data_IF_209917966925
#
_entry.id   IF_209917966925
#
_cell.length_a   1.000
_cell.length_b   1.000
_cell.length_c   1.000
_cell.angle_alpha   90.00
_cell.angle_beta   90.00
_cell.angle_gamma   90.00
#
_symmetry.space_group_name_H-M   'P 1'
#
loop_
_entity.id
_entity.type
_entity.pdbx_description
1 polymer ?
#
# COMPACT_ATOMS: atom_id res chain seq x y z
N UNK A 1 18.53 5.14 -6.64
CA UNK A 1 17.30 4.35 -6.73
C UNK A 1 16.99 3.15 -5.51
N UNK A 2 18.36 2.26 -5.61
CA UNK A 2 17.91 0.93 -4.04
C UNK A 2 18.35 2.12 -3.13
N UNK A 3 19.21 3.19 -2.86
CA UNK A 3 18.67 4.13 -1.80
C UNK A 3 17.21 4.29 -1.30
N UNK A 4 16.63 4.89 -2.09
CA UNK A 4 15.05 4.92 -2.12
C UNK A 4 14.14 3.93 -1.71
N UNK A 5 14.86 2.98 -2.28
CA UNK A 5 13.82 1.74 -2.06
C UNK A 5 14.42 1.16 -0.19
N UNK A 6 15.29 1.71 -0.22
CA UNK A 6 16.53 0.76 1.56
C UNK A 6 16.02 1.95 2.62
N UNK A 7 15.45 2.94 2.09
CA UNK A 7 14.40 4.74 2.67
C UNK A 7 13.19 3.97 3.25
N UNK A 8 12.64 3.12 2.14
CA UNK A 8 11.37 3.01 2.44
C UNK A 8 10.96 1.68 3.22
N UNK A 9 11.91 0.34 2.88
CA UNK A 9 12.19 -0.74 3.92
C UNK A 9 12.28 -0.09 5.35
N UNK A 10 13.49 0.73 5.18
CA UNK A 10 13.94 0.98 6.85
C UNK A 10 12.43 1.51 7.26
N UNK A 11 12.12 2.68 6.75
CA UNK A 11 10.45 3.29 7.44
C UNK A 11 9.21 2.25 8.12
N UNK A 12 9.20 1.30 7.26
CA UNK A 12 8.56 0.09 7.67
C UNK A 12 8.59 -0.79 8.39
N UNK A 13 10.25 -0.48 8.84
CA UNK A 13 11.08 -1.74 9.80
C UNK A 13 9.37 -1.88 11.24
N UNK A 14 9.55 -2.78 12.15
CA UNK A 14 9.73 -4.17 11.72
C UNK A 14 8.99 -5.00 10.88
N UNK A 15 7.81 -4.34 9.84
CA UNK A 15 7.09 -5.09 9.03
C UNK A 15 7.70 -5.60 8.04
N UNK A 16 7.09 -6.72 7.12
CA UNK A 16 7.73 -7.09 6.53
C UNK A 16 7.15 -6.72 5.02
N UNK A 17 8.54 -6.38 4.01
CA UNK A 17 8.20 -5.14 3.34
C UNK A 17 8.74 -6.04 1.89
N UNK A 18 8.24 -5.73 0.84
CA UNK A 18 8.45 -6.44 -0.89
C UNK A 18 8.43 -5.12 -1.66
N UNK A 19 9.52 -5.37 -2.51
CA UNK A 19 9.51 -3.73 -3.46
C UNK A 19 9.64 -4.76 -5.09
N UNK A 20 8.84 -4.36 -5.69
CA UNK A 20 8.89 -5.36 -6.89
C UNK A 20 9.01 -4.07 -8.01
N UNK A 21 10.20 -3.79 -8.96
CA UNK A 21 9.76 -2.79 -10.26
C UNK A 21 9.33 -3.24 -10.94
N UNK A 22 8.24 -2.73 -11.42
CA UNK A 22 7.24 -2.56 -12.75
C UNK A 22 8.19 -1.87 -14.12
N UNK A 23 8.57 -2.28 -14.37
CA UNK A 23 9.38 -1.24 -15.79
C UNK A 23 8.50 -0.90 -16.90
N UNK A 24 7.73 -1.57 -17.02
CA UNK A 24 6.73 -1.25 -18.33
C UNK A 24 5.94 -0.37 -17.71
N UNK A 25 5.72 -0.05 -16.75
CA UNK A 25 4.51 1.05 -16.00
C UNK A 25 5.48 2.15 -15.45
N UNK A 26 6.59 2.30 -15.41
CA UNK A 26 7.66 3.10 -14.48
C UNK A 26 7.35 3.19 -13.29
N UNK A 27 6.93 2.18 -12.57
CA UNK A 27 6.38 1.82 -11.36
C UNK A 27 7.20 1.32 -10.14
N UNK A 28 6.94 1.45 -8.77
CA UNK A 28 7.85 0.07 -7.73
C UNK A 28 6.57 -0.15 -7.36
N UNK A 29 6.08 -1.55 -7.43
CA UNK A 29 4.93 -1.99 -5.94
C UNK A 29 5.77 -2.58 -5.09
N UNK A 30 5.10 -1.55 -4.03
CA UNK A 30 5.74 -1.64 -2.84
C UNK A 30 4.75 -1.93 -1.75
N UNK A 31 5.17 -3.33 -0.97
CA UNK A 31 3.90 -3.79 0.15
C UNK A 31 4.66 -4.32 1.11
N UNK A 32 3.20 -3.43 2.03
CA UNK A 32 3.50 -4.00 3.41
C UNK A 32 2.69 -4.66 4.31
N UNK A 33 3.60 -5.88 4.89
CA UNK A 33 2.78 -6.87 5.56
C UNK A 33 3.25 -6.55 6.77
N UNK A 34 1.91 -6.24 7.87
CA UNK A 34 2.41 -6.16 9.51
C UNK A 34 1.25 -7.44 9.90
N UNK A 35 2.52 -8.61 10.39
CA UNK A 35 2.24 -10.08 10.78
C UNK A 35 1.31 -9.94 11.59
N UNK A 36 1.79 -9.03 12.88
CA UNK A 36 1.03 -8.98 14.11
C UNK A 36 -0.30 -8.69 13.87
N UNK A 37 -0.62 -8.23 13.15
CA UNK A 37 -2.38 -7.34 12.58
C UNK A 37 -2.43 -8.71 11.41
N UNK A 38 -1.99 -8.95 10.70
CA UNK A 38 -2.74 -9.42 9.54
C UNK A 38 -3.25 -8.94 9.20
N UNK A 39 -2.37 -7.35 8.13
CA UNK A 39 -3.11 -6.83 7.53
C UNK A 39 -1.42 -6.37 6.09
N UNK A 40 -2.15 -6.27 5.14
CA UNK A 40 -1.07 -6.05 4.21
C UNK A 40 -1.43 -4.56 2.89
N UNK A 41 -0.75 -3.93 2.52
CA UNK A 41 -0.90 -2.75 2.10
C UNK A 41 0.05 -2.53 0.88
N UNK A 42 -0.72 -2.82 -0.52
CA UNK A 42 0.53 -2.65 -1.42
C UNK A 42 -0.32 -1.46 -1.86
N UNK A 43 0.81 -0.41 -2.32
CA UNK A 43 1.07 1.08 -3.51
C UNK A 43 1.51 0.93 -4.54
N UNK A 44 1.75 1.38 -5.65
CA UNK A 44 2.51 1.52 -6.67
C UNK A 44 2.53 2.91 -6.68
N UNK A 45 4.10 2.68 -6.90
CA UNK A 45 4.95 4.38 -6.44
C UNK A 45 5.53 4.41 -7.68
N UNK A 46 5.48 5.32 -8.36
CA UNK A 46 5.95 5.97 -9.54
C UNK A 46 7.45 6.24 -9.42
N UNK A 47 8.40 5.77 -10.44
CA UNK A 47 9.75 5.65 -10.28
C UNK A 47 10.59 7.39 -10.04
N UNK A 48 9.95 8.36 -10.32
CA UNK A 48 10.33 9.56 -10.73
C UNK A 48 9.93 10.38 -9.10
N UNK A 49 8.72 9.63 -8.17
CA UNK A 49 8.68 9.86 -6.84
C UNK A 49 9.63 9.38 -5.92
N UNK A 50 10.42 8.50 -6.55
CA UNK A 50 12.18 7.75 -5.67
C UNK A 50 13.14 9.00 -5.95
N UNK A 51 13.27 9.04 -6.70
CA UNK A 51 14.39 10.45 -7.43
C UNK A 51 14.08 11.65 -6.60
N UNK A 52 13.15 12.14 -6.01
CA UNK A 52 12.60 13.14 -4.89
C UNK A 52 12.72 13.04 -3.35
N UNK A 53 13.99 13.35 -2.38
CA UNK A 53 13.48 13.01 -0.96
C UNK A 53 12.12 13.57 -0.91
N UNK A 54 11.99 14.73 -0.87
CA UNK A 54 10.80 15.48 -0.93
C UNK A 54 9.61 14.09 -0.85
N UNK A 55 9.13 13.90 -1.86
CA UNK A 55 8.29 13.19 -2.55
C UNK A 55 8.38 11.92 -1.92
N UNK A 56 9.33 11.28 -1.56
CA UNK A 56 9.52 10.14 -0.90
C UNK A 56 9.36 10.20 0.35
N UNK A 57 9.28 11.24 0.57
CA UNK A 57 9.03 11.27 2.34
C UNK A 57 7.82 11.67 2.30
N UNK A 58 6.65 12.17 1.49
CA UNK A 58 5.29 12.19 1.49
C UNK A 58 4.73 10.98 1.03
N UNK A 59 5.31 9.81 0.16
CA UNK A 59 4.98 8.54 0.34
C UNK A 59 4.93 7.65 1.35
N UNK A 60 5.96 7.87 2.05
CA UNK A 60 6.38 6.77 3.23
C UNK A 60 5.04 7.35 4.39
N UNK A 61 4.90 8.82 4.75
CA UNK A 61 3.76 9.28 4.99
C UNK A 61 2.69 8.97 4.72
N UNK A 62 2.27 8.94 3.48
CA UNK A 62 0.77 8.29 2.98
C UNK A 62 0.81 6.68 3.42
N UNK A 63 1.57 5.97 3.18
CA UNK A 63 1.78 4.54 3.33
C UNK A 63 0.98 4.05 4.69
N UNK A 64 2.20 4.80 5.36
CA UNK A 64 1.83 4.89 7.27
C UNK A 64 0.29 5.01 7.46
N UNK A 65 -0.07 6.10 6.90
CA UNK A 65 -1.66 6.33 7.20
C UNK A 65 -2.58 5.25 6.60
N UNK A 66 -1.95 4.79 5.41
CA UNK A 66 -2.90 3.58 4.77
C UNK A 66 -2.97 2.24 5.78
N UNK A 67 -1.65 2.11 6.26
CA UNK A 67 -1.57 0.87 6.88
C UNK A 67 -2.50 1.18 8.43
N UNK A 68 -2.20 2.49 9.17
CA UNK A 68 -2.48 2.40 10.03
C UNK A 68 -4.15 2.66 10.13
N UNK A 69 -4.98 3.21 8.72
CA UNK A 69 -6.43 2.85 8.35
C UNK A 69 -6.42 1.18 8.17
N UNK A 70 -5.74 0.75 7.63
CA UNK A 70 -6.16 -0.56 7.21
C UNK A 70 -6.34 -1.76 8.80
N UNK A 71 -5.46 -1.21 9.39
CA UNK A 71 -5.83 -1.98 10.87
C UNK A 71 -6.86 -1.00 12.00
N UNK A 72 -7.32 -0.18 11.64
CA UNK A 72 -8.77 0.29 12.37
C UNK A 72 -9.79 -0.03 11.57
N UNK A 73 -9.91 -0.22 9.81
CA UNK A 73 -11.04 -0.98 8.90
C UNK A 73 -11.51 -1.71 8.95
N UNK A 74 -10.70 -3.09 9.39
CA UNK A 74 -11.31 -4.72 9.23
C UNK A 74 -10.90 -5.30 9.88
N UNK A 75 -11.95 -5.60 10.89
CA UNK A 75 -12.42 -6.92 11.33
C UNK A 75 -12.42 -7.77 10.32
N UNK A 76 -11.72 -9.63 10.56
CA UNK A 76 -11.93 -10.12 9.26
C UNK A 76 -13.37 -10.63 9.04
N UNK A 77 -14.66 -10.39 9.87
CA UNK A 77 -16.15 -10.26 9.34
C UNK A 77 -16.59 -9.16 8.32
N UNK A 78 -16.00 -8.44 8.26
CA UNK A 78 -16.21 -7.09 7.74
C UNK A 78 -15.70 -7.25 6.17
N UNK A 79 -14.84 -7.87 5.95
CA UNK A 79 -14.06 -8.42 4.80
C UNK A 79 -14.85 -9.87 3.96
N UNK A 80 -15.42 -10.49 5.01
CA UNK A 80 -16.24 -11.69 4.64
C UNK A 80 -17.49 -11.45 4.15
N UNK A 81 -18.32 -10.08 4.68
CA UNK A 81 -19.37 -9.66 4.09
C UNK A 81 -19.27 -9.07 2.95
N UNK A 82 -18.31 -8.57 2.45
CA UNK A 82 -18.05 -7.62 1.42
C UNK A 82 -17.67 -8.83 0.34
N UNK A 83 -17.00 -9.89 0.59
CA UNK A 83 -16.96 -10.84 -0.48
C UNK A 83 -18.14 -11.56 -0.65
N UNK A 84 -19.06 -11.85 0.24
CA UNK A 84 -20.47 -12.35 -0.22
C UNK A 84 -20.83 -11.48 -0.80
N UNK A 85 -21.20 -10.13 -0.51
CA UNK A 85 -22.30 -8.84 -1.12
C UNK A 85 -21.90 -9.01 -2.87
N UNK A 86 -21.00 -8.88 -3.11
CA UNK A 86 -20.26 -8.79 -4.74
C UNK A 86 -20.33 -7.06 -5.03
N UNK A 87 -19.49 -6.78 -6.42
CA UNK A 87 -20.09 -5.42 -6.79
C UNK A 87 -21.24 -5.15 -7.09
N UNK A 88 -22.60 -5.06 -6.62
CA UNK A 88 -23.62 -4.37 -6.72
C UNK A 88 -23.21 -3.23 -7.66
N UNK A 89 -23.56 -3.19 -9.22
CA UNK A 89 -23.53 -2.33 -9.97
C UNK A 89 -25.32 -1.76 -9.97
N UNK A 90 -24.68 -0.62 -9.20
CA UNK A 90 -26.02 0.59 -9.25
C UNK A 90 -26.00 1.12 -10.56
N UNK A 91 -26.82 1.01 -11.75
CA UNK A 91 -27.00 1.72 -12.27
C UNK A 91 -28.12 2.26 -12.02
N UNK A 92 -27.63 3.88 -12.45
CA UNK A 92 -29.01 4.95 -12.44
C UNK A 92 -29.42 5.00 -13.63
N UNK A 93 -30.87 4.39 -13.65
CA UNK A 93 -31.45 4.57 -15.08
C UNK A 93 -32.07 6.45 -14.61
N UNK A 94 -31.92 6.85 -16.20
CA UNK A 94 -32.02 8.69 -16.55
C UNK A 94 -33.85 8.91 -16.61
#
# INVERSE_FOLDING_TARGET
MQDAIDMLITAFSPHSCLAVPRRADRTLLFTVTDTARAVTVTKAIPLCSLECTATLATVIKDLQRDLDRAIGTLSPESLADLRQRGPRVQRFES
#
